data_IF_224943363211
#
_entry.id   IF_224943363211
#
_cell.length_a   1.000
_cell.length_b   1.000
_cell.length_c   1.000
_cell.angle_alpha   90.00
_cell.angle_beta   90.00
_cell.angle_gamma   90.00
#
_symmetry.space_group_name_H-M   'P 1'
#
loop_
_entity.id
_entity.type
_entity.pdbx_description
1 polymer ?
#
# COMPACT_ATOMS: atom_id res chain seq x y z
N UNK A 1 9.48 12.72 -1.85
CA UNK A 1 9.24 11.26 -0.97
C UNK A 1 8.19 10.23 -1.19
N UNK A 2 8.97 9.62 -1.52
CA UNK A 2 8.37 8.44 -2.27
C UNK A 2 7.54 7.15 -1.68
N UNK A 3 5.97 7.17 -2.02
CA UNK A 3 5.17 5.94 -0.68
C UNK A 3 4.16 5.20 -1.58
N UNK A 4 4.71 3.58 -1.54
CA UNK A 4 3.71 3.15 -1.63
C UNK A 4 2.44 2.24 -0.92
N UNK A 5 1.17 2.53 -0.97
CA UNK A 5 -0.16 2.37 -0.24
C UNK A 5 -0.82 0.96 -0.85
N UNK A 6 -0.79 -0.11 -0.04
CA UNK A 6 -1.99 -1.19 -0.41
C UNK A 6 -2.56 -0.72 0.54
N UNK A 7 -4.16 -1.04 0.18
CA UNK A 7 -5.57 -1.20 0.67
C UNK A 7 -6.06 -2.84 0.12
N UNK A 8 -6.20 -3.98 0.95
CA UNK A 8 -6.83 -5.08 1.02
C UNK A 8 -7.70 -5.66 2.38
N UNK A 9 -8.58 -4.33 2.67
CA UNK A 9 -9.51 -4.45 3.58
C UNK A 9 -10.84 -4.85 3.07
N UNK A 10 -11.01 -4.40 1.91
CA UNK A 10 -12.08 -4.56 1.36
C UNK A 10 -11.76 -5.36 -0.49
N UNK A 11 -12.79 -6.31 -0.73
CA UNK A 11 -12.51 -7.30 -2.04
C UNK A 11 -11.90 -6.31 -3.04
N UNK A 12 -12.62 -5.22 -3.42
CA UNK A 12 -11.78 -4.49 -4.76
C UNK A 12 -10.12 -4.31 -4.28
N UNK A 13 -10.02 -3.35 -2.77
CA UNK A 13 -8.59 -3.14 -2.44
C UNK A 13 -7.98 -1.94 -3.95
N UNK A 14 -6.52 -2.16 -3.44
CA UNK A 14 -5.86 -1.16 -4.72
C UNK A 14 -4.59 -0.96 -3.77
N UNK A 15 -3.87 -0.48 -4.58
CA UNK A 15 -2.09 -0.01 -4.86
C UNK A 15 -2.43 1.40 -5.19
N UNK A 16 -1.74 2.27 -4.41
CA UNK A 16 -1.22 3.77 -4.70
C UNK A 16 0.45 3.94 -4.85
N UNK A 17 0.85 4.84 -5.68
CA UNK A 17 1.65 5.43 -5.45
C UNK A 17 1.68 6.83 -5.41
N UNK A 18 2.19 7.18 -4.44
CA UNK A 18 2.34 8.58 -3.98
C UNK A 18 3.81 9.09 -4.01
N UNK A 19 4.21 10.25 -4.78
CA UNK A 19 5.05 11.28 -4.18
C UNK A 19 5.04 12.41 -3.77
N UNK A 20 5.07 12.36 -2.25
CA UNK A 20 5.45 13.37 -1.02
C UNK A 20 4.15 13.36 -1.19
N UNK A 21 2.82 15.11 -1.66
CA UNK A 21 1.42 14.93 -1.30
C UNK A 21 0.62 14.96 -2.47
N UNK A 22 0.94 14.24 -3.12
CA UNK A 22 0.10 13.66 -4.90
C UNK A 22 0.05 12.24 -5.14
N UNK A 23 -0.74 12.47 -5.18
CA UNK A 23 -1.32 10.72 -5.41
C UNK A 23 -0.46 10.77 -7.51
N UNK A 24 0.29 9.77 -7.25
CA UNK A 24 0.91 9.63 -9.12
C UNK A 24 -0.24 8.80 -9.73
N UNK A 25 -0.68 7.85 -9.09
CA UNK A 25 -1.50 6.67 -10.11
C UNK A 25 -1.71 5.78 -8.36
N UNK A 26 -3.04 5.39 -8.62
CA UNK A 26 -4.11 4.51 -7.99
C UNK A 26 -4.80 3.89 -9.20
N UNK A 27 -4.33 2.31 -8.27
CA UNK A 27 -4.89 1.28 -9.04
C UNK A 27 -6.07 0.07 -8.43
N UNK A 28 -6.94 0.22 -8.70
CA UNK A 28 -8.34 -0.99 -7.95
C UNK A 28 -8.01 -2.18 -8.50
N UNK A 29 -8.16 -2.45 -7.37
CA UNK A 29 -7.82 -4.23 -7.28
C UNK A 29 -9.19 -4.81 -8.00
N UNK A 30 -8.80 -5.84 -9.11
CA UNK A 30 -9.64 -6.62 -9.56
C UNK A 30 -10.73 -7.38 -8.07
N UNK A 31 -12.06 -7.02 -8.20
CA UNK A 31 -12.59 -7.87 -6.79
C UNK A 31 -13.18 -9.43 -6.99
N UNK A 32 -12.66 -9.88 -8.18
CA UNK A 32 -12.99 -11.22 -8.40
C UNK A 32 -11.70 -12.77 -7.85
N UNK A 33 -10.88 -11.68 -7.85
CA UNK A 33 -9.85 -12.15 -7.29
C UNK A 33 -9.20 -12.10 -6.36
N UNK A 34 -8.91 -13.35 -5.15
CA UNK A 34 -8.12 -12.96 -3.61
C UNK A 34 -7.11 -12.19 -3.77
N UNK A 35 -6.96 -11.46 -2.92
CA UNK A 35 -5.57 -10.44 -2.53
C UNK A 35 -4.41 -11.51 -2.52
N UNK A 36 -4.58 -12.92 -2.09
CA UNK A 36 -3.27 -13.49 -2.29
C UNK A 36 -3.05 -13.92 -3.89
N UNK A 37 -3.46 -13.71 -4.70
CA UNK A 37 -3.48 -14.54 -6.37
C UNK A 37 -3.26 -12.43 -6.60
N UNK A 38 -3.65 -11.43 -6.09
CA UNK A 38 -2.77 -10.39 -6.46
C UNK A 38 -1.85 -9.47 -6.78
N UNK A 39 -0.90 -10.09 -5.01
CA UNK A 39 -0.23 -9.65 -4.41
C UNK A 39 1.03 -10.92 -4.57
N UNK A 40 2.31 -10.29 -4.66
CA UNK A 40 2.50 -9.33 -4.73
C UNK A 40 2.67 -8.58 -6.20
N UNK A 41 2.16 -9.06 -7.30
CA UNK A 41 1.88 -8.50 -8.50
C UNK A 41 1.48 -7.15 -8.41
N UNK A 42 0.47 -6.82 -7.97
CA UNK A 42 0.06 -5.50 -8.17
C UNK A 42 0.69 -4.31 -7.93
N UNK A 43 1.14 -4.00 -6.75
CA UNK A 43 2.37 -3.10 -6.57
C UNK A 43 3.39 -3.20 -7.27
N UNK A 44 4.21 -4.27 -7.70
CA UNK A 44 5.20 -4.28 -8.66
C UNK A 44 4.93 -3.91 -10.21
N UNK A 45 3.67 -4.07 -10.88
CA UNK A 45 3.79 -3.46 -11.74
C UNK A 45 3.00 -2.10 -11.95
N UNK A 46 2.63 -1.86 -10.96
CA UNK A 46 2.52 0.03 -10.42
C UNK A 46 3.79 0.35 -10.56
N UNK A 47 4.84 -0.08 -9.99
CA UNK A 47 6.05 0.70 -9.56
C UNK A 47 6.90 0.50 -10.98
N UNK A 48 6.92 -1.06 -11.84
CA UNK A 48 7.23 -1.11 -13.50
C UNK A 48 6.26 -0.36 -14.29
N UNK A 49 5.56 0.66 -14.06
CA UNK A 49 4.62 0.90 -15.07
C UNK A 49 5.21 2.95 -14.89
N UNK A 50 5.98 3.13 -14.11
CA UNK A 50 6.86 4.64 -13.45
C UNK A 50 7.71 4.18 -13.70
N UNK A 51 8.54 3.22 -14.21
CA UNK A 51 9.84 2.94 -13.91
C UNK A 51 10.87 3.24 -12.70
N UNK A 52 10.21 2.97 -11.27
CA UNK A 52 10.58 3.11 -9.87
C UNK A 52 10.65 1.88 -9.30
N UNK A 53 12.19 1.66 -8.82
CA UNK A 53 12.77 0.57 -8.24
C UNK A 53 11.36 0.94 -6.95
N UNK A 54 12.13 -0.49 -6.66
CA UNK A 54 11.32 -1.12 -5.27
C UNK A 54 11.97 -0.32 -4.17
N UNK A 55 13.44 -0.24 -3.91
CA UNK A 55 14.44 0.36 -3.12
C UNK A 55 13.97 1.83 -3.20
N UNK A 56 13.58 2.48 -3.87
CA UNK A 56 13.09 3.74 -3.91
C UNK A 56 12.57 4.67 -3.33
N UNK A 57 11.53 3.54 -2.74
CA UNK A 57 10.61 3.97 -2.02
C UNK A 57 10.96 3.97 -0.54
N UNK A 58 10.37 4.99 -0.08
CA UNK A 58 10.97 5.98 1.53
C UNK A 58 9.43 4.71 2.25
N UNK A 59 8.59 4.84 1.98
CA UNK A 59 7.68 4.05 3.41
C UNK A 59 6.54 3.40 1.99
N UNK A 60 6.62 2.38 3.15
CA UNK A 60 5.32 1.21 2.47
C UNK A 60 4.55 1.46 3.80
N UNK A 61 3.11 1.98 2.77
CA UNK A 61 2.14 1.67 4.22
C UNK A 61 1.07 0.64 3.73
N UNK A 62 0.24 0.16 4.30
CA UNK A 62 -0.77 -0.98 4.34
C UNK A 62 -2.08 -0.77 5.25
N UNK A 63 -3.18 -1.23 4.80
CA UNK A 63 -4.59 -0.26 5.71
C UNK A 63 -4.64 -1.47 6.72
N UNK A 64 -4.45 -1.24 7.99
CA UNK A 64 -4.52 -2.40 9.40
C UNK A 64 -6.24 -1.88 9.93
N UNK A 65 -7.38 -2.17 8.78
CA UNK A 65 -8.42 -1.99 9.04
C UNK A 65 -9.42 -1.05 9.62
N UNK A 66 -10.61 -1.41 9.99
CA UNK A 66 -11.22 -2.82 9.86
C UNK A 66 -11.29 -3.14 8.58
N UNK A 67 -11.83 -4.50 8.44
CA UNK A 67 -12.05 -4.71 7.09
C UNK A 67 -11.58 -6.81 6.62
N UNK A 68 -11.39 -7.09 5.48
CA UNK A 68 -10.95 -8.74 5.13
C UNK A 68 -10.13 -9.49 6.41
N UNK A 69 -9.92 -10.46 6.97
CA UNK A 69 -8.74 -10.85 7.60
C UNK A 69 -7.86 -11.34 7.28
N UNK A 70 -8.76 -11.95 6.02
CA UNK A 70 -7.30 -12.36 4.79
C UNK A 70 -6.07 -11.34 4.73
N UNK A 71 -6.91 -10.98 3.73
CA UNK A 71 -6.56 -9.52 2.84
C UNK A 71 -5.48 -8.86 3.80
N UNK A 72 -6.36 -8.29 4.85
CA UNK A 72 -5.18 -7.90 5.58
C UNK A 72 -3.63 -8.08 6.32
N UNK A 73 -4.10 -9.76 6.65
CA UNK A 73 -2.69 -10.37 6.86
C UNK A 73 -1.84 -10.56 5.45
N UNK A 74 -2.19 -11.02 4.48
CA UNK A 74 -1.23 -11.21 3.33
C UNK A 74 -1.24 -9.83 2.62
N UNK A 75 -1.57 -8.27 3.35
CA UNK A 75 -1.16 -7.04 2.41
C UNK A 75 -0.13 -6.68 3.60
N UNK A 76 -0.09 -6.87 4.69
CA UNK A 76 0.94 -6.75 5.51
C UNK A 76 2.29 -7.54 5.41
N UNK A 77 2.22 -8.61 5.32
CA UNK A 77 3.28 -9.79 4.89
C UNK A 77 3.62 -9.31 3.91
N UNK A 78 3.00 -8.92 2.46
CA UNK A 78 3.37 -8.52 1.65
C UNK A 78 4.13 -7.31 1.77
N UNK A 79 3.96 -5.82 2.03
CA UNK A 79 4.24 -4.72 2.66
C UNK A 79 5.59 -5.07 3.42
N UNK A 80 5.61 -5.77 4.19
CA UNK A 80 6.53 -6.22 5.38
C UNK A 80 7.62 -6.85 4.57
N UNK A 81 7.21 -7.80 3.60
CA UNK A 81 8.57 -8.17 3.13
C UNK A 81 9.54 -7.24 2.06
N UNK A 82 8.35 -6.11 1.41
CA UNK A 82 8.96 -4.98 0.31
C UNK A 82 9.87 -4.44 1.69
N UNK A 83 9.46 -4.00 2.40
CA UNK A 83 10.38 -2.88 3.44
C UNK A 83 11.41 -3.70 3.80
N UNK A 84 11.19 -4.87 4.12
CA UNK A 84 12.43 -5.71 4.52
C UNK A 84 13.11 -5.94 3.34
N UNK A 85 12.90 -6.36 2.34
CA UNK A 85 13.88 -6.12 1.30
C UNK A 85 14.80 -4.65 0.63
N UNK A 86 14.01 -3.85 1.07
CA UNK A 86 14.22 -2.41 0.83
C UNK A 86 14.95 -1.56 1.94
N UNK A 87 15.25 -2.40 2.79
CA UNK A 87 15.84 -1.63 3.74
C UNK A 87 15.02 -0.12 4.72
N UNK A 88 13.38 0.01 4.29
CA UNK A 88 13.03 0.75 4.63
C UNK A 88 11.61 0.53 5.73
N UNK A 89 11.49 1.73 5.85
CA UNK A 89 10.23 2.31 6.67
C UNK A 89 8.47 1.35 6.39
N UNK A 90 7.85 1.47 7.59
CA UNK A 90 6.67 0.34 7.29
C UNK A 90 5.57 1.17 7.97
N UNK A 91 4.18 1.52 7.75
CA UNK A 91 3.44 2.07 8.41
C UNK A 91 1.77 1.52 8.24
N UNK A 92 0.93 1.42 9.30
CA UNK A 92 -0.24 1.00 9.21
C UNK A 92 -0.97 2.60 9.23
N UNK A 93 -2.15 1.93 8.13
CA UNK A 93 -3.12 3.28 8.05
C UNK A 93 -4.41 2.45 8.42
N UNK A 94 -5.39 3.40 9.07
CA UNK A 94 -6.90 2.70 9.32
C UNK A 94 -7.51 3.11 7.94
N UNK A 95 -8.46 2.36 7.38
CA UNK A 95 -9.19 1.87 6.64
C UNK A 95 -10.03 3.18 7.02
N UNK A 96 -10.81 4.58 5.63
CA UNK A 96 -11.86 4.68 5.80
C UNK A 96 -12.47 5.02 5.03
N UNK A 97 -13.71 4.90 4.67
CA UNK A 97 -15.03 4.82 3.79
C UNK A 97 -15.09 5.84 3.34
N UNK A 98 -14.70 6.91 2.78
CA UNK A 98 -14.94 8.01 2.11
C UNK A 98 -13.69 8.67 1.41
N UNK A 99 -12.87 8.28 -0.08
CA UNK A 99 -12.77 9.65 -0.91
C UNK A 99 -11.74 9.97 -0.50
N UNK A 100 -10.29 8.86 -1.16
CA UNK A 100 -9.25 9.67 -1.38
C UNK A 100 -8.05 9.88 -0.28
N UNK A 101 -6.86 9.38 -0.56
CA UNK A 101 -5.97 8.81 -0.17
C UNK A 101 -5.08 10.70 0.61
N UNK A 102 -6.15 11.03 1.59
CA UNK A 102 -5.84 12.16 1.46
C UNK A 102 -4.24 11.88 2.92
N UNK A 103 -3.56 13.05 2.66
CA UNK A 103 -2.15 13.85 3.37
C UNK A 103 -2.12 13.59 4.85
N UNK A 104 -3.27 13.56 5.50
CA UNK A 104 -2.90 14.08 7.25
C UNK A 104 -2.87 12.82 7.66
N UNK A 105 -2.17 11.26 7.35
CA UNK A 105 -2.49 10.34 7.96
C UNK A 105 -0.84 9.65 8.32
N UNK A 106 -0.37 10.29 7.58
CA UNK A 106 1.37 9.44 7.20
C UNK A 106 1.98 10.14 8.50
N UNK A 107 1.30 11.64 9.26
CA UNK A 107 2.15 11.71 10.55
C UNK A 107 1.54 11.09 11.77
N UNK A 108 0.72 10.44 12.13
CA UNK A 108 0.17 9.90 13.34
C UNK A 108 0.73 8.53 13.30
N UNK A 109 2.13 8.34 13.35
CA UNK A 109 3.22 7.38 14.03
C UNK A 109 4.26 8.30 14.21
N UNK A 110 4.03 7.95 16.05
CA UNK A 110 5.14 8.69 16.85
C UNK A 110 6.63 8.02 16.21
N UNK A 111 8.02 8.81 16.27
CA UNK A 111 9.28 8.65 16.16
C UNK A 111 9.74 7.67 16.94
N UNK A 112 10.53 6.39 16.46
CA UNK A 112 11.29 5.83 17.86
C UNK A 112 12.10 7.02 18.91
#
# INVERSE_FOLDING_TARGET
MLALALDTTTRTGGVALVDDDRIVEERVGDPLREPAERLPGEPLALLQAHGVALASIDLFAVASGPGSFTGLRVGIATMQGFAFVGGRRMAGMQHRSSAGLDRRRLDGCPPP
#
